data_IF_864172928139
#
_entry.id   IF_864172928139
#
_cell.length_a   1.000
_cell.length_b   1.000
_cell.length_c   1.000
_cell.angle_alpha   90.00
_cell.angle_beta   90.00
_cell.angle_gamma   90.00
#
_symmetry.space_group_name_H-M   'P 1'
#
loop_
_entity.id
_entity.type
_entity.pdbx_description
1 polymer ?
#
# COMPACT_ATOMS: atom_id res chain seq x y z
N UNK A 1 -3.50 0.05 8.79
CA UNK A 1 -4.59 -1.17 7.98
C UNK A 1 -3.39 -2.09 8.19
N UNK A 2 -3.58 -3.55 8.07
CA UNK A 2 -2.10 -4.29 8.06
C UNK A 2 -2.50 -4.80 6.54
N UNK A 3 -1.23 -5.14 6.10
CA UNK A 3 -0.74 -4.72 4.79
C UNK A 3 -1.02 -6.42 4.09
N UNK A 4 -1.44 -6.85 2.89
CA UNK A 4 -1.06 -8.06 2.78
C UNK A 4 -0.13 -8.46 2.28
N UNK A 5 0.62 -9.98 1.72
CA UNK A 5 2.01 -10.09 1.37
C UNK A 5 1.98 -9.49 -0.04
N UNK A 6 1.15 -8.89 -0.87
CA UNK A 6 0.61 -8.56 -2.33
C UNK A 6 1.38 -7.01 -1.71
N UNK A 7 0.55 -6.47 -0.53
CA UNK A 7 0.68 -5.17 -0.37
C UNK A 7 2.52 -4.55 0.10
N UNK A 8 2.88 -5.38 1.01
CA UNK A 8 4.05 -5.85 1.51
C UNK A 8 5.05 -5.16 0.49
N UNK A 9 5.13 -6.33 -1.00
CA UNK A 9 5.75 -6.49 -2.10
C UNK A 9 5.48 -4.73 -2.95
N UNK A 10 4.29 -4.56 -3.00
CA UNK A 10 3.98 -3.32 -3.53
C UNK A 10 4.42 -2.12 -3.31
N UNK A 11 4.46 -1.75 -1.45
CA UNK A 11 5.20 -1.27 -0.92
C UNK A 11 7.14 -0.75 -0.72
N UNK A 12 7.63 -2.46 -1.03
CA UNK A 12 8.44 -2.63 -0.89
C UNK A 12 9.12 -2.12 -2.43
N UNK A 13 8.47 -2.48 -3.70
CA UNK A 13 8.49 -1.86 -4.98
C UNK A 13 8.68 -0.26 -4.87
N UNK A 14 8.02 0.25 -4.88
CA UNK A 14 7.67 1.46 -4.46
C UNK A 14 8.79 2.56 -3.42
N UNK A 15 9.06 1.84 -2.59
CA UNK A 15 10.24 2.60 -2.13
C UNK A 15 11.38 2.51 -2.47
N UNK A 16 11.72 1.37 -3.24
CA UNK A 16 12.85 1.51 -4.80
C UNK A 16 12.66 2.42 -5.76
N UNK A 17 11.46 2.52 -5.75
CA UNK A 17 11.30 3.69 -6.99
C UNK A 17 11.42 5.60 -6.72
N UNK A 18 10.81 5.49 -5.18
CA UNK A 18 11.00 7.20 -4.85
C UNK A 18 12.11 7.20 -4.10
N UNK A 19 12.88 6.00 -3.76
CA UNK A 19 13.89 6.70 -3.00
C UNK A 19 13.89 6.33 -1.17
N UNK A 20 12.12 6.64 -0.66
CA UNK A 20 12.23 7.41 0.21
C UNK A 20 10.87 6.50 0.66
N UNK A 21 11.17 5.93 2.17
CA UNK A 21 9.94 5.23 2.62
C UNK A 21 8.37 6.05 2.69
N UNK A 22 8.76 7.45 3.09
CA UNK A 22 7.46 8.36 3.78
C UNK A 22 6.84 8.70 2.42
N UNK A 23 7.75 9.01 1.14
CA UNK A 23 7.01 9.35 0.14
C UNK A 23 6.48 8.02 -0.63
N UNK A 24 6.48 6.79 -0.20
CA UNK A 24 6.24 5.34 -0.91
C UNK A 24 5.35 5.30 -0.13
N UNK A 25 4.94 5.24 0.95
CA UNK A 25 4.19 5.21 1.73
C UNK A 25 2.58 5.89 1.30
N UNK A 26 3.16 7.67 1.90
CA UNK A 26 2.07 8.36 1.04
C UNK A 26 1.29 8.22 -0.04
N UNK A 27 2.15 8.21 -0.90
CA UNK A 27 1.29 7.53 -2.24
C UNK A 27 0.77 6.38 -2.68
N UNK A 28 1.11 5.35 -1.80
CA UNK A 28 1.01 3.63 -1.85
C UNK A 28 -1.10 4.00 -1.02
N UNK A 29 -0.79 4.71 0.45
CA UNK A 29 -2.34 4.88 0.79
C UNK A 29 -3.20 5.63 0.02
N UNK A 30 -2.41 6.91 -0.57
CA UNK A 30 -3.45 7.47 -1.73
C UNK A 30 -3.76 6.78 -2.94
N UNK A 31 -3.04 5.47 -3.39
CA UNK A 31 -3.74 5.05 -4.34
C UNK A 31 -4.88 3.79 -3.91
N UNK A 32 -4.55 3.75 -2.91
CA UNK A 32 -5.37 2.51 -2.22
C UNK A 32 -6.91 3.37 -1.83
N UNK A 33 -6.68 4.11 -1.98
CA UNK A 33 -7.82 5.19 -0.84
C UNK A 33 -8.63 5.78 -2.46
N UNK A 34 -7.79 6.20 -3.64
CA UNK A 34 -8.41 6.41 -4.75
C UNK A 34 -8.79 4.47 -5.84
N UNK A 35 -8.34 3.65 -5.20
CA UNK A 35 -9.20 2.40 -5.74
C UNK A 35 -8.13 2.18 -6.89
N UNK A 36 -7.04 2.05 -7.31
CA UNK A 36 -6.27 2.31 -8.35
C UNK A 36 -4.92 1.07 -7.60
N UNK A 37 -5.10 1.22 -6.53
CA UNK A 37 -4.50 -0.73 -6.20
C UNK A 37 -5.61 -1.10 -4.81
N UNK A 38 -5.56 -2.80 -5.60
CA UNK A 38 -6.59 -3.34 -4.48
C UNK A 38 -6.03 -4.52 -3.84
N UNK A 39 -7.01 -5.23 -3.14
CA UNK A 39 -6.24 -6.33 -2.33
C UNK A 39 -5.11 -6.14 -1.73
N UNK A 40 -4.71 -4.78 -1.34
CA UNK A 40 -2.94 -4.52 -0.95
C UNK A 40 -3.46 -4.14 0.99
N UNK A 41 -4.26 -4.10 0.93
CA UNK A 41 -4.47 -4.00 2.35
C UNK A 41 -5.77 -4.91 2.72
N UNK A 42 -5.84 -5.57 4.33
CA UNK A 42 -6.41 -6.53 4.80
C UNK A 42 -7.95 -5.61 5.14
N UNK A 43 -8.51 -6.08 4.87
CA UNK A 43 -10.11 -5.02 4.87
C UNK A 43 -10.12 -5.83 6.37
N UNK A 44 -10.78 -4.93 7.55
CA UNK A 44 -11.14 -5.67 8.52
C UNK A 44 -12.43 -5.71 8.19
N UNK A 45 -12.71 -6.77 8.15
CA UNK A 45 -14.33 -7.71 8.43
C UNK A 45 -14.81 -6.54 9.36
N UNK A 46 -15.90 -5.49 9.24
CA UNK A 46 -16.76 -5.07 9.89
C UNK A 46 -17.50 -6.48 10.39
N UNK A 47 -17.09 -6.92 11.28
CA UNK A 47 -18.11 -8.17 11.98
C UNK A 47 -19.58 -6.83 12.62
#
# INVERSE_FOLDING_TARGET
MPLTAKGKRVLAAMVKTYGSVKAARRVFHASVNAGKIRGVERRKHKS
#
